data_IF_317692327849
#
_entry.id   IF_317692327849
#
_cell.length_a   1.000
_cell.length_b   1.000
_cell.length_c   1.000
_cell.angle_alpha   90.00
_cell.angle_beta   90.00
_cell.angle_gamma   90.00
#
_symmetry.space_group_name_H-M   'P 1'
#
loop_
_entity.id
_entity.type
_entity.pdbx_description
1 polymer ?
#
# COMPACT_ATOMS: atom_id res chain seq x y z
N UNK A 1 -3.37 -7.66 29.83
CA UNK A 1 -3.25 -6.90 28.97
C UNK A 1 -3.94 -6.76 27.64
N UNK A 2 -4.98 -6.31 26.88
CA UNK A 2 -4.78 -6.38 25.29
C UNK A 2 -3.94 -5.58 25.03
N UNK A 3 -3.09 -5.96 23.74
CA UNK A 3 -2.08 -5.29 23.23
C UNK A 3 -2.52 -4.20 22.29
N UNK A 4 -2.11 -2.99 22.12
CA UNK A 4 -2.76 -2.32 21.57
C UNK A 4 -3.09 -2.57 19.96
N UNK A 5 -3.99 -2.19 19.40
CA UNK A 5 -3.99 -2.90 18.26
C UNK A 5 -3.96 -1.25 17.31
N UNK A 6 -3.51 -1.57 16.42
CA UNK A 6 -3.68 -1.06 14.77
C UNK A 6 -5.00 0.38 15.30
N UNK A 7 -6.39 -0.33 15.32
CA UNK A 7 -7.13 0.70 16.04
C UNK A 7 -7.09 1.78 16.66
N UNK A 8 -6.28 1.39 17.71
CA UNK A 8 -5.62 3.24 18.37
C UNK A 8 -5.17 3.73 17.80
N UNK A 9 -4.36 3.26 16.57
CA UNK A 9 -3.41 4.04 15.69
C UNK A 9 -4.42 5.23 14.73
N UNK A 10 -4.84 4.25 14.17
CA UNK A 10 -6.47 4.82 13.32
C UNK A 10 -7.02 5.57 13.87
N UNK A 11 -7.71 5.49 15.49
CA UNK A 11 -7.86 6.53 15.97
C UNK A 11 -7.46 7.60 16.66
N UNK A 12 -6.22 7.39 16.95
CA UNK A 12 -5.38 8.70 17.43
C UNK A 12 -5.08 9.60 16.08
N UNK A 13 -4.81 9.01 14.46
CA UNK A 13 -4.36 9.42 13.40
C UNK A 13 -5.92 10.51 13.14
N UNK A 14 -7.10 10.39 13.20
CA UNK A 14 -8.28 10.72 12.67
C UNK A 14 -8.69 11.72 14.03
N UNK A 15 -8.17 11.23 15.44
CA UNK A 15 -8.66 12.38 16.09
C UNK A 15 -7.64 13.83 15.90
N UNK A 16 -6.53 13.23 15.68
CA UNK A 16 -5.44 14.57 15.38
C UNK A 16 -5.91 15.20 14.26
N UNK A 17 -6.58 14.51 12.93
CA UNK A 17 -7.09 15.22 11.89
C UNK A 17 -7.94 15.74 12.15
N UNK A 18 -9.22 15.42 12.85
CA UNK A 18 -10.12 16.05 13.00
C UNK A 18 -10.15 17.45 14.48
N UNK A 19 -9.34 17.27 15.45
CA UNK A 19 -9.06 18.40 15.82
C UNK A 19 -8.36 19.42 15.41
N UNK A 20 -7.34 19.49 14.77
CA UNK A 20 -6.56 20.17 13.85
C UNK A 20 -7.51 20.53 12.29
N UNK A 21 -8.75 20.45 12.38
CA UNK A 21 -9.43 20.93 11.48
C UNK A 21 -9.33 20.38 9.84
N UNK A 22 -8.42 19.18 9.66
CA UNK A 22 -7.84 18.67 8.77
C UNK A 22 -7.90 17.44 8.22
N UNK A 23 -9.46 16.68 8.76
CA UNK A 23 -9.83 15.57 8.25
C UNK A 23 -10.59 15.95 7.21
N UNK A 24 -11.76 16.59 7.46
CA UNK A 24 -12.57 16.84 6.27
C UNK A 24 -11.69 16.91 4.95
N UNK A 25 -10.46 17.84 5.49
CA UNK A 25 -10.14 18.60 3.84
C UNK A 25 -9.50 17.80 3.24
N UNK A 26 -8.53 16.63 3.59
CA UNK A 26 -7.95 15.39 3.39
C UNK A 26 -8.80 13.95 2.95
N UNK A 27 -9.41 13.68 3.86
CA UNK A 27 -9.91 12.24 4.10
C UNK A 27 -11.60 12.18 3.37
N UNK A 28 -11.89 13.96 2.72
CA UNK A 28 -13.49 13.67 2.85
C UNK A 28 -14.54 13.79 4.20
N UNK A 29 -15.52 14.18 3.97
CA UNK A 29 -16.82 14.36 5.11
C UNK A 29 -16.90 12.52 5.56
N UNK A 30 -17.28 11.78 5.08
CA UNK A 30 -17.50 11.01 5.35
C UNK A 30 -16.12 9.67 5.59
N UNK A 31 -15.24 9.99 5.96
CA UNK A 31 -14.11 9.65 6.62
C UNK A 31 -14.24 8.57 7.99
N UNK A 32 -15.21 8.97 9.12
CA UNK A 32 -15.92 8.54 9.77
C UNK A 32 -16.12 6.99 9.98
N UNK A 33 -16.75 6.90 8.35
CA UNK A 33 -17.65 5.96 8.47
C UNK A 33 -17.19 4.64 7.19
N UNK A 34 -15.86 5.15 6.56
CA UNK A 34 -15.22 4.74 6.01
C UNK A 34 -13.59 4.40 7.22
N UNK A 35 -13.56 4.97 7.99
CA UNK A 35 -13.13 3.96 9.37
C UNK A 35 -13.73 3.17 10.09
N UNK A 36 -14.79 3.32 10.38
CA UNK A 36 -15.94 1.97 10.99
C UNK A 36 -15.60 0.68 10.02
N UNK A 37 -15.27 1.01 8.62
CA UNK A 37 -15.01 -0.19 7.56
C UNK A 37 -13.98 -1.10 7.96
N UNK A 38 -12.92 0.22 8.04
CA UNK A 38 -11.58 -0.50 8.19
C UNK A 38 -11.81 -1.52 9.54
N UNK A 39 -12.26 -0.86 10.69
CA UNK A 39 -11.64 -1.47 11.93
C UNK A 39 -12.18 -2.96 12.22
N UNK A 40 -12.99 -3.53 11.37
CA UNK A 40 -12.84 -5.07 11.67
C UNK A 40 -12.26 -5.47 11.40
N UNK A 41 -11.42 -5.05 10.39
CA UNK A 41 -10.21 -5.98 9.82
C UNK A 41 -9.08 -5.71 10.96
N UNK A 42 -8.93 -4.53 11.58
CA UNK A 42 -7.35 -4.48 12.47
C UNK A 42 -7.89 -4.74 14.19
N UNK A 43 -9.55 -4.92 14.46
CA UNK A 43 -9.40 -5.13 16.01
C UNK A 43 -8.72 -6.43 16.33
N UNK A 44 -9.15 -7.66 16.37
CA UNK A 44 -8.61 -9.16 16.49
C UNK A 44 -7.49 -9.66 15.75
N UNK A 45 -6.44 -9.01 15.26
CA UNK A 45 -5.15 -9.24 14.22
C UNK A 45 -3.91 -8.03 15.31
N UNK A 46 -3.56 -9.21 15.81
CA UNK A 46 -2.05 -8.55 16.12
C UNK A 46 -1.45 -7.66 15.00
N UNK A 47 -0.77 -6.43 15.06
CA UNK A 47 -0.43 -5.91 14.53
C UNK A 47 -0.18 -5.63 12.71
N UNK A 48 -1.44 -5.48 12.22
CA UNK A 48 -1.32 -5.45 10.90
C UNK A 48 -1.14 -4.18 10.75
N UNK A 49 -0.32 -3.94 9.22
CA UNK A 49 -0.18 -2.67 8.77
C UNK A 49 -1.21 -2.36 8.01
N UNK A 50 -1.36 -0.85 8.59
CA UNK A 50 -2.66 -0.32 8.11
C UNK A 50 -2.07 0.89 7.09
N UNK A 51 -2.59 0.27 5.21
CA UNK A 51 -1.77 2.06 4.89
C UNK A 51 -3.60 3.00 4.76
N UNK A 52 -3.87 3.92 5.35
CA UNK A 52 -4.64 4.91 4.59
C UNK A 52 -4.21 5.69 3.27
N UNK A 53 -5.29 5.19 1.98
CA UNK A 53 -4.93 5.77 0.92
C UNK A 53 -5.95 6.83 0.85
N UNK A 54 -5.51 8.32 0.38
CA UNK A 54 -6.33 9.43 -0.40
C UNK A 54 -5.85 10.10 -1.63
N UNK A 55 -6.68 10.65 -2.46
CA UNK A 55 -6.59 11.79 -3.33
C UNK A 55 -5.66 12.81 -3.00
N UNK A 56 -4.82 13.33 -3.73
CA UNK A 56 -4.15 14.48 -3.50
C UNK A 56 -4.36 15.57 -4.30
N UNK A 57 -5.81 15.36 -5.04
CA UNK A 57 -6.53 16.68 -6.02
C UNK A 57 -7.99 15.83 -6.32
N UNK A 58 -8.48 17.47 -6.06
CA UNK A 58 -10.64 16.85 -6.84
C UNK A 58 -11.22 16.34 -4.66
N UNK A 59 -12.60 15.75 -5.26
CA UNK A 59 -12.68 15.08 -4.45
C UNK A 59 -12.16 14.11 -3.02
N UNK A 60 -12.35 14.63 -2.01
CA UNK A 60 -11.39 14.23 -1.23
C UNK A 60 -12.19 13.19 -0.44
N UNK A 61 -11.39 11.51 -0.32
CA UNK A 61 -12.48 10.41 0.19
C UNK A 61 -10.86 9.77 0.90
N UNK A 62 -11.12 8.58 1.71
CA UNK A 62 -10.50 7.94 2.41
C UNK A 62 -10.84 6.31 1.67
N UNK A 63 -9.61 5.98 1.76
CA UNK A 63 -9.41 4.41 1.30
C UNK A 63 -8.65 3.64 2.39
N UNK A 64 -8.51 2.89 2.44
CA UNK A 64 -7.91 1.77 3.58
C UNK A 64 -7.43 0.28 2.83
N UNK A 65 -6.16 -0.17 3.32
CA UNK A 65 -5.68 -1.76 3.01
C UNK A 65 -5.21 -2.04 4.36
N UNK A 66 -5.80 -3.00 4.68
CA UNK A 66 -5.08 -3.61 6.06
C UNK A 66 -3.96 -5.17 5.39
N UNK A 67 -2.26 -4.92 6.06
CA UNK A 67 -1.84 -6.13 5.74
C UNK A 67 -1.69 -6.92 6.76
N UNK A 68 -1.25 -7.74 6.84
CA UNK A 68 -0.94 -8.73 7.82
C UNK A 68 -0.17 -9.88 7.16
N UNK A 69 1.24 -10.11 7.80
CA UNK A 69 2.25 -10.99 7.86
C UNK A 69 2.00 -12.21 8.97
N UNK A 70 1.48 -11.98 9.82
CA UNK A 70 0.95 -13.34 10.47
C UNK A 70 -0.37 -13.16 10.83
N UNK A 71 -1.17 -14.28 10.77
CA UNK A 71 -2.46 -14.83 11.66
C UNK A 71 -2.25 -15.95 12.04
N UNK A 72 -3.01 -15.64 13.33
CA UNK A 72 -3.20 -17.42 13.93
C UNK A 72 -4.11 -18.66 13.40
N UNK A 73 -3.97 -19.57 13.23
CA UNK A 73 -5.36 -20.25 12.84
C UNK A 73 -6.20 -20.17 13.62
N UNK A 74 -7.19 -20.20 12.13
CA UNK A 74 -8.46 -20.28 12.74
C UNK A 74 -9.10 -18.64 12.73
N UNK A 75 -8.10 -17.51 12.35
CA UNK A 75 -8.53 -16.06 12.52
C UNK A 75 -9.77 -16.18 11.83
N UNK A 76 -10.73 -15.34 12.34
CA UNK A 76 -11.81 -15.12 11.27
C UNK A 76 -12.49 -13.35 11.16
N UNK A 77 -12.38 -12.83 10.28
CA UNK A 77 -12.76 -11.24 10.27
C UNK A 77 -14.48 -10.99 10.54
N UNK A 78 -14.51 -10.08 11.17
CA UNK A 78 -16.08 -9.82 11.16
C UNK A 78 -16.68 -9.08 10.11
N UNK A 79 -15.93 -8.68 9.34
CA UNK A 79 -16.25 -7.58 7.79
C UNK A 79 -16.68 -8.83 6.93
N UNK A 80 -18.06 -8.52 6.59
CA UNK A 80 -18.64 -9.31 5.61
C UNK A 80 -18.10 -9.20 4.33
N UNK A 81 -17.24 -8.14 4.28
CA UNK A 81 -16.50 -7.87 3.05
C UNK A 81 -15.46 -8.93 3.11
N UNK A 82 -15.14 -9.59 3.95
CA UNK A 82 -13.99 -10.56 3.87
C UNK A 82 -14.55 -12.26 3.78
N UNK A 83 -15.61 -12.20 3.23
CA UNK A 83 -16.78 -13.31 3.26
C UNK A 83 -16.10 -14.32 1.90
N UNK A 84 -15.77 -15.30 2.29
CA UNK A 84 -15.46 -16.32 1.09
C UNK A 84 -14.34 -16.59 1.35
N UNK A 85 -13.15 -16.02 2.27
CA UNK A 85 -11.80 -16.00 2.35
C UNK A 85 -11.18 -16.58 3.43
N UNK A 86 -12.25 -17.72 4.32
CA UNK A 86 -11.53 -18.47 5.12
C UNK A 86 -10.91 -19.41 5.14
N UNK A 87 -10.99 -20.54 3.81
CA UNK A 87 -9.75 -21.25 3.41
C UNK A 87 -8.50 -20.45 3.08
N UNK A 88 -8.90 -19.69 2.47
CA UNK A 88 -7.10 -18.32 2.40
C UNK A 88 -6.18 -18.08 3.37
N UNK A 89 -7.15 -17.52 4.55
CA UNK A 89 -6.63 -17.84 5.37
C UNK A 89 -5.93 -18.50 6.47
N UNK A 90 -6.63 -19.73 6.50
CA UNK A 90 -6.13 -21.01 6.96
C UNK A 90 -4.79 -21.28 6.37
N UNK A 91 -4.92 -20.89 5.59
CA UNK A 91 -3.62 -21.81 4.58
C UNK A 91 -2.70 -20.44 5.06
N UNK A 92 -2.75 -19.13 4.86
CA UNK A 92 -2.02 -18.18 5.29
C UNK A 92 -1.06 -18.88 6.66
N UNK A 93 -2.16 -18.76 7.64
CA UNK A 93 -1.59 -19.09 9.10
C UNK A 93 -0.69 -20.55 9.00
N UNK A 94 -0.47 -21.11 7.87
CA UNK A 94 0.49 -22.37 7.85
C UNK A 94 1.40 -22.02 7.28
N UNK A 95 1.40 -21.36 6.24
CA UNK A 95 2.88 -21.05 5.63
C UNK A 95 3.41 -19.73 5.56
N UNK A 96 2.56 -18.65 6.55
CA UNK A 96 3.64 -17.60 7.49
C UNK A 96 4.50 -18.59 8.19
N UNK A 97 4.02 -19.46 8.91
CA UNK A 97 5.63 -19.85 9.96
C UNK A 97 6.62 -20.47 9.09
N UNK A 98 6.81 -20.88 7.77
CA UNK A 98 7.60 -21.25 7.01
C UNK A 98 8.60 -20.29 6.14
N UNK A 99 7.17 -19.33 5.97
CA UNK A 99 8.24 -18.17 5.13
C UNK A 99 7.88 -16.71 5.69
N UNK A 100 9.12 -16.24 5.97
CA UNK A 100 9.40 -14.56 5.69
C UNK A 100 8.90 -13.76 5.14
N UNK A 101 8.44 -12.70 5.23
CA UNK A 101 8.39 -11.52 4.57
C UNK A 101 7.45 -11.80 3.92
N UNK A 102 6.31 -13.03 4.37
CA UNK A 102 5.01 -12.93 3.11
C UNK A 102 3.83 -11.93 3.93
N UNK A 103 3.26 -11.64 2.51
CA UNK A 103 1.63 -10.98 3.52
C UNK A 103 0.72 -10.85 2.89
N UNK A 104 -0.73 -11.34 3.37
CA UNK A 104 -1.64 -10.43 2.76
C UNK A 104 -2.56 -9.81 3.09
N UNK A 105 -3.84 -8.87 2.29
CA UNK A 105 -4.21 -7.85 3.00
C UNK A 105 -5.85 -7.72 2.49
N UNK A 106 -6.41 -6.76 2.55
CA UNK A 106 -7.93 -6.54 2.19
C UNK A 106 -7.63 -5.03 1.74
N UNK A 107 -7.96 -4.25 0.75
CA UNK A 107 -8.43 -3.12 0.48
C UNK A 107 -9.42 -2.78 0.26
N UNK A 108 -9.94 -1.94 1.21
CA UNK A 108 -11.51 -1.27 1.34
C UNK A 108 -11.53 0.13 0.24
N UNK A 109 -12.40 0.25 -0.72
CA UNK A 109 -12.31 1.37 -1.46
C UNK A 109 -13.61 2.02 -1.00
N UNK A 110 -13.84 3.36 -0.50
CA UNK A 110 -14.78 4.06 0.06
C UNK A 110 -16.37 4.44 -1.14
N UNK A 111 -15.82 4.54 -2.18
CA UNK A 111 -16.94 4.37 -3.07
C UNK A 111 -17.76 2.94 -3.78
N UNK A 112 -17.33 2.14 -2.80
CA UNK A 112 -18.15 1.01 -3.57
C UNK A 112 -18.54 0.40 -2.37
N UNK A 113 -20.16 -0.15 -2.59
CA UNK A 113 -21.11 -0.40 -1.57
C UNK A 113 -20.60 -0.94 -0.40
N UNK A 114 -21.23 -1.17 1.03
CA UNK A 114 -20.75 -1.61 1.68
C UNK A 114 -21.01 -3.25 1.60
N UNK A 115 -21.71 -3.96 1.49
CA UNK A 115 -22.16 -4.77 1.00
C UNK A 115 -20.59 -6.04 0.03
N UNK A 116 -19.87 -4.86 -0.48
CA UNK A 116 -18.90 -5.58 -1.86
C UNK A 116 -18.16 -6.48 -1.24
N UNK A 117 -17.59 -7.17 -2.08
CA UNK A 117 -16.19 -8.29 -1.19
C UNK A 117 -14.58 -7.25 -1.24
N UNK A 118 -14.17 -6.97 -0.22
CA UNK A 118 -12.66 -6.36 -0.46
C UNK A 118 -11.81 -6.91 -1.36
N UNK A 119 -10.95 -5.93 -2.18
CA UNK A 119 -9.96 -6.80 -3.29
C UNK A 119 -8.83 -7.73 -1.98
N UNK A 120 -8.96 -8.44 -2.71
CA UNK A 120 -7.61 -9.13 -1.53
C UNK A 120 -6.54 -9.11 -2.01
N UNK A 121 -5.23 -9.05 -1.13
CA UNK A 121 -3.87 -8.48 -1.90
C UNK A 121 -3.05 -9.75 -0.90
N UNK A 122 -2.08 -10.26 -1.92
CA UNK A 122 -0.95 -11.33 -1.43
C UNK A 122 0.51 -10.73 -2.31
N UNK A 123 1.35 -10.76 -1.09
CA UNK A 123 2.55 -9.86 -0.70
C UNK A 123 3.56 -11.24 -0.93
N UNK A 124 4.27 -11.99 -2.00
CA UNK A 124 4.82 -12.99 -1.70
C UNK A 124 6.75 -12.57 -1.93
N UNK A 125 6.96 -11.57 -1.99
CA UNK A 125 8.27 -11.04 -2.63
C UNK A 125 8.96 -12.37 -3.12
N UNK A 126 9.96 -12.81 -3.11
CA UNK A 126 10.70 -13.73 -4.02
C UNK A 126 10.28 -15.10 -3.86
N UNK A 127 9.17 -15.14 -3.36
CA UNK A 127 8.34 -16.71 -2.84
C UNK A 127 7.27 -16.60 -4.39
N UNK A 128 7.41 -16.40 -5.22
CA UNK A 128 6.85 -16.22 -6.48
C UNK A 128 5.44 -17.79 -6.82
N UNK A 129 6.11 -18.81 -6.60
CA UNK A 129 5.41 -20.15 -6.17
C UNK A 129 4.19 -20.48 -5.71
N UNK A 130 4.60 -19.40 -4.38
CA UNK A 130 2.41 -19.24 -3.54
C UNK A 130 1.82 -18.72 -3.94
N UNK A 131 2.04 -17.63 -4.93
CA UNK A 131 1.08 -16.78 -5.85
C UNK A 131 0.31 -17.23 -6.67
N UNK A 132 0.33 -19.23 -6.97
CA UNK A 132 -0.14 -20.22 -7.26
C UNK A 132 -1.31 -20.70 -6.05
N UNK A 133 -0.57 -21.48 -5.01
CA UNK A 133 -1.10 -21.90 -3.93
C UNK A 133 -2.46 -20.64 -3.36
N UNK A 134 -1.68 -19.44 -2.75
CA UNK A 134 -2.29 -18.19 -2.51
C UNK A 134 -3.92 -18.37 -3.58
N UNK A 135 -4.15 -18.54 -4.54
CA UNK A 135 -5.36 -18.58 -5.47
C UNK A 135 -5.65 -19.28 -5.03
N UNK A 136 -5.19 -20.79 -5.79
CA UNK A 136 -5.68 -21.97 -5.16
C UNK A 136 -6.09 -22.26 -4.01
N UNK A 137 -5.98 -21.64 -3.09
CA UNK A 137 -6.51 -21.51 -1.21
C UNK A 137 -7.83 -20.23 -1.16
N UNK A 138 -8.19 -18.91 -2.29
CA UNK A 138 -9.04 -17.88 -2.45
C UNK A 138 -9.96 -18.65 -2.93
N UNK A 139 -9.87 -20.17 -4.11
CA UNK A 139 -11.01 -19.97 -5.13
C UNK A 139 -10.33 -19.48 -6.24
N UNK A 140 -9.65 -18.82 -6.72
CA UNK A 140 -9.53 -18.32 -8.21
C UNK A 140 -8.08 -19.00 -8.59
N UNK A 141 -8.19 -20.10 -9.04
CA UNK A 141 -6.99 -20.88 -9.45
C UNK A 141 -6.25 -20.16 -10.82
N UNK A 142 -7.14 -19.70 -11.67
CA UNK A 142 -7.27 -18.86 -12.83
C UNK A 142 -6.39 -17.59 -12.86
N UNK A 143 -6.75 -17.08 -12.13
CA UNK A 143 -6.20 -15.75 -11.40
C UNK A 143 -4.49 -16.32 -10.92
N UNK A 144 -4.52 -17.06 -10.34
CA UNK A 144 -2.61 -17.77 -10.17
C UNK A 144 -1.92 -17.91 -11.64
N UNK A 145 -2.45 -18.37 -12.58
CA UNK A 145 -1.91 -18.56 -13.85
C UNK A 145 -1.57 -17.79 -14.31
N UNK A 146 -2.31 -16.69 -14.51
CA UNK A 146 -2.66 -15.87 -15.14
C UNK A 146 -1.46 -15.16 -14.53
N UNK A 147 -0.90 -14.40 -13.48
CA UNK A 147 -0.10 -14.15 -12.45
C UNK A 147 1.20 -14.98 -12.86
N UNK A 148 1.14 -15.76 -12.97
CA UNK A 148 2.51 -16.75 -12.82
C UNK A 148 2.91 -16.39 -14.59
N UNK A 149 1.98 -16.53 -15.86
CA UNK A 149 2.27 -16.48 -16.86
C UNK A 149 2.88 -15.44 -17.15
N UNK A 150 2.49 -14.25 -16.68
CA UNK A 150 2.90 -12.57 -16.41
C UNK A 150 4.24 -12.65 -16.03
N UNK A 151 4.42 -13.03 -14.93
CA UNK A 151 5.59 -13.01 -13.77
C UNK A 151 6.96 -13.11 -15.05
N UNK A 152 6.69 -14.56 -15.38
CA UNK A 152 7.34 -15.03 -16.79
C UNK A 152 7.69 -14.43 -17.65
N UNK A 153 7.07 -13.36 -18.19
CA UNK A 153 6.98 -12.49 -19.24
C UNK A 153 7.82 -10.72 -18.55
N UNK A 154 7.98 -10.72 -17.62
CA UNK A 154 8.68 -9.13 -16.95
C UNK A 154 10.04 -9.11 -17.52
N UNK A 155 10.35 -8.26 -17.44
CA UNK A 155 11.68 -8.04 -18.32
C UNK A 155 12.62 -8.50 -16.91
N UNK A 156 14.16 -8.09 -16.91
CA UNK A 156 14.91 -8.32 -16.08
C UNK A 156 14.76 -6.94 -15.28
N UNK A 157 15.00 -6.50 -13.82
CA UNK A 157 14.45 -5.32 -13.15
C UNK A 157 13.39 -5.23 -12.86
N UNK A 158 12.24 -6.03 -13.52
CA UNK A 158 10.66 -5.90 -13.31
C UNK A 158 10.54 -6.58 -12.61
N UNK A 159 10.62 -6.95 -11.01
CA UNK A 159 10.30 -8.28 -10.33
C UNK A 159 9.15 -7.72 -9.57
N UNK A 160 7.95 -8.70 -10.26
CA UNK A 160 6.68 -9.20 -9.55
C UNK A 160 6.83 -9.94 -8.30
N UNK A 161 6.05 -9.09 -7.14
CA UNK A 161 6.34 -8.99 -6.18
C UNK A 161 5.18 -9.26 -4.80
N UNK A 162 4.05 -8.29 -5.44
CA UNK A 162 2.52 -9.00 -4.94
C UNK A 162 1.64 -8.42 -5.97
N UNK A 163 0.37 -8.99 -5.43
CA UNK A 163 -0.79 -8.77 -6.60
C UNK A 163 -2.22 -8.32 -6.04
N UNK A 164 -2.87 -7.79 -6.47
CA UNK A 164 -4.22 -7.75 -5.94
C UNK A 164 -5.51 -8.18 -6.80
N UNK A 165 -6.30 -8.65 -6.02
CA UNK A 165 -7.85 -9.33 -6.95
C UNK A 165 -8.68 -8.34 -6.35
N UNK A 166 -9.25 -7.83 -7.69
CA UNK A 166 -10.42 -7.04 -6.82
C UNK A 166 -12.02 -7.59 -7.17
N UNK A 167 -12.51 -8.59 -6.42
CA UNK A 167 -13.76 -9.32 -6.48
C UNK A 167 -14.87 -8.46 -6.69
N UNK A 168 -14.76 -7.37 -6.22
CA UNK A 168 -15.78 -5.98 -6.38
C UNK A 168 -16.03 -5.23 -7.68
N UNK A 169 -15.19 -5.17 -8.35
CA UNK A 169 -15.06 -4.73 -9.61
C UNK A 169 -15.09 -5.22 -10.60
N UNK A 170 -16.24 -4.18 -11.74
CA UNK A 170 -16.58 -5.18 -12.75
C UNK A 170 -15.25 -5.89 -13.69
N UNK A 171 -15.54 -7.22 -14.53
CA UNK A 171 -14.10 -7.87 -14.94
C UNK A 171 -13.30 -8.36 -14.08
N UNK A 172 -13.60 -8.17 -12.52
CA UNK A 172 -13.06 -8.53 -11.80
C UNK A 172 -10.65 -9.04 -11.98
N UNK A 173 -10.57 -7.62 -12.20
CA UNK A 173 -9.13 -7.68 -12.62
C UNK A 173 -8.14 -7.80 -11.60
N UNK A 174 -7.17 -8.67 -12.32
CA UNK A 174 -5.81 -8.86 -11.37
C UNK A 174 -5.21 -7.65 -11.88
N UNK A 175 -4.49 -6.86 -10.20
CA UNK A 175 -3.38 -5.90 -10.39
C UNK A 175 -2.69 -6.84 -9.92
N UNK A 176 -1.43 -6.70 -10.99
CA UNK A 176 -0.08 -7.12 -10.82
C UNK A 176 1.15 -6.06 -10.54
N UNK A 177 1.64 -6.49 -9.36
CA UNK A 177 2.46 -5.10 -8.95
C UNK A 177 4.00 -6.08 -8.34
N UNK A 178 4.99 -4.92 -8.74
CA UNK A 178 6.41 -5.00 -8.56
C UNK A 178 7.46 -4.25 -8.36
N UNK A 179 8.93 -4.47 -8.31
CA UNK A 179 9.74 -3.78 -7.45
C UNK A 179 10.26 -3.34 -8.95
N UNK A 180 10.94 -2.01 -9.61
CA UNK A 180 11.74 -1.57 -9.89
C UNK A 180 13.31 -1.78 -8.81
N UNK A 181 13.85 -2.60 -9.36
CA UNK A 181 15.41 -2.28 -8.93
C UNK A 181 16.28 -1.43 -9.12
N UNK A 182 17.24 -0.58 -8.55
CA UNK A 182 17.52 0.49 -8.26
C UNK A 182 18.16 0.86 -10.12
N UNK A 183 19.19 -0.21 -10.60
CA UNK A 183 19.81 0.02 -12.55
C UNK A 183 18.45 0.16 -13.49
N UNK A 184 17.65 -0.85 -13.11
CA UNK A 184 16.28 -0.28 -14.11
C UNK A 184 15.51 0.70 -13.88
N UNK A 185 14.88 1.07 -12.88
CA UNK A 185 14.52 2.62 -12.12
C UNK A 185 15.75 3.96 -13.06
N UNK A 186 17.20 3.51 -12.46
CA UNK A 186 17.53 4.90 -13.14
C UNK A 186 17.95 4.29 -14.88
N UNK A 187 18.25 3.86 -15.67
CA UNK A 187 17.89 3.38 -16.95
C UNK A 187 16.44 3.37 -17.82
N UNK A 188 15.38 3.61 -16.84
CA UNK A 188 14.16 3.87 -17.56
C UNK A 188 13.91 5.61 -17.05
N UNK A 189 14.76 6.42 -16.03
CA UNK A 189 14.81 7.31 -15.78
C UNK A 189 15.66 8.34 -16.78
N UNK A 190 16.42 8.06 -16.64
CA UNK A 190 17.44 8.51 -17.91
C UNK A 190 16.84 7.84 -19.75
N UNK A 191 16.80 7.23 -19.93
CA UNK A 191 16.19 6.77 -21.57
C UNK A 191 14.82 5.93 -21.25
N UNK A 192 13.81 7.22 -22.02
CA UNK A 192 12.21 6.69 -21.69
C UNK A 192 11.82 5.33 -22.78
N UNK A 193 12.15 4.89 -24.20
CA UNK A 193 12.82 4.20 -24.94
C UNK A 193 12.47 3.07 -23.92
N UNK A 194 13.17 2.76 -22.93
CA UNK A 194 13.72 1.69 -22.24
C UNK A 194 12.12 1.55 -21.19
N UNK A 195 11.09 2.09 -20.92
CA UNK A 195 10.10 1.79 -20.47
C UNK A 195 9.11 1.68 -21.64
N UNK A 196 8.75 1.99 -23.35
CA UNK A 196 8.21 1.71 -24.24
C UNK A 196 8.44 0.20 -24.47
N UNK A 197 10.15 -0.10 -24.48
CA UNK A 197 10.10 -1.29 -25.23
C UNK A 197 9.62 -2.12 -23.63
N UNK A 198 10.21 -2.31 -22.24
CA UNK A 198 9.19 -3.07 -21.46
C UNK A 198 7.43 -2.79 -21.62
N UNK A 199 7.15 -2.23 -22.01
CA UNK A 199 5.22 -2.01 -22.33
C UNK A 199 5.14 -3.18 -23.00
N UNK A 200 5.98 -2.53 -24.48
CA UNK A 200 5.74 -3.58 -25.48
C UNK A 200 5.76 -5.09 -25.24
N UNK A 201 6.88 -5.44 -24.44
CA UNK A 201 7.18 -6.52 -24.18
C UNK A 201 6.19 -7.17 -23.71
N UNK A 202 5.82 -6.81 -21.95
CA UNK A 202 4.69 -6.93 -21.43
C UNK A 202 3.28 -7.37 -22.20
N UNK A 203 3.21 -6.49 -23.53
CA UNK A 203 1.65 -6.38 -24.19
C UNK A 203 0.88 -5.49 -23.86
N UNK A 204 1.44 -4.22 -22.62
CA UNK A 204 0.56 -2.78 -23.04
C UNK A 204 0.82 -1.86 -23.67
N UNK A 205 -0.49 -1.23 -24.14
CA UNK A 205 -0.34 -0.89 -25.58
C UNK A 205 -1.31 0.83 -25.32
N UNK A 206 -1.89 0.67 -23.70
CA UNK A 206 -2.35 2.18 -23.06
C UNK A 206 -1.55 3.41 -22.86
N UNK A 207 -0.60 3.52 -23.67
CA UNK A 207 0.61 4.61 -23.09
C UNK A 207 0.39 5.30 -24.63
N UNK A 208 1.21 6.69 -24.68
CA UNK A 208 1.66 7.68 -25.44
C UNK A 208 2.94 8.25 -25.14
N UNK A 209 3.87 9.14 -25.81
CA UNK A 209 4.79 9.97 -25.38
C UNK A 209 4.65 10.67 -24.21
N UNK A 210 3.45 11.48 -23.91
CA UNK A 210 3.33 12.10 -22.86
C UNK A 210 3.64 11.32 -21.57
N UNK A 211 3.05 10.47 -21.38
CA UNK A 211 2.79 9.43 -20.67
C UNK A 211 4.33 8.96 -20.01
N UNK A 212 4.78 8.15 -20.87
CA UNK A 212 6.60 7.94 -20.92
C UNK A 212 6.86 8.89 -20.23
N UNK A 213 7.20 10.15 -21.23
CA UNK A 213 8.05 11.24 -20.01
C UNK A 213 7.42 11.69 -18.61
N UNK A 214 6.61 11.76 -18.37
CA UNK A 214 5.89 12.01 -17.02
C UNK A 214 6.55 10.91 -16.19
N UNK A 215 6.25 9.11 -16.94
CA UNK A 215 7.04 8.38 -15.68
C UNK A 215 8.71 8.64 -15.56
N UNK A 216 9.06 8.59 -16.66
CA UNK A 216 10.37 8.89 -16.33
C UNK A 216 11.07 9.96 -15.43
N UNK A 217 10.38 11.39 -15.84
CA UNK A 217 10.45 12.31 -15.17
C UNK A 217 10.00 12.19 -13.24
N UNK A 218 8.93 11.38 -13.00
CA UNK A 218 9.32 10.46 -11.53
C UNK A 218 10.16 9.68 -11.34
N UNK A 219 10.44 9.00 -11.92
CA UNK A 219 11.69 7.95 -11.50
C UNK A 219 12.99 8.76 -11.20
N UNK A 220 13.26 10.20 -11.54
CA UNK A 220 14.31 10.65 -11.58
C UNK A 220 14.09 10.68 -10.66
N UNK A 221 13.04 11.53 -9.82
CA UNK A 221 12.80 12.11 -8.73
C UNK A 221 12.60 11.81 -7.68
N UNK A 222 12.50 10.13 -8.09
CA UNK A 222 12.17 9.30 -6.56
C UNK A 222 13.50 8.78 -6.09
N UNK A 223 13.19 9.35 -4.73
CA UNK A 223 13.87 8.90 -3.73
C UNK A 223 15.23 8.14 -3.27
N UNK A 224 13.89 6.61 -3.00
CA UNK A 224 14.53 4.89 -2.77
C UNK A 224 13.82 4.22 -3.62
N UNK A 225 12.90 3.96 -4.05
CA UNK A 225 11.88 2.40 -4.45
C UNK A 225 11.31 3.23 -5.01
N UNK A 226 10.85 2.63 -6.46
CA UNK A 226 9.14 2.97 -6.98
C UNK A 226 8.76 1.40 -7.52
N UNK A 227 7.63 1.16 -7.28
CA UNK A 227 7.05 -0.19 -7.23
C UNK A 227 6.15 0.18 -8.71
N UNK A 228 6.19 -0.91 -9.82
CA UNK A 228 5.06 -0.87 -10.79
C UNK A 228 3.97 -1.55 -10.60
N UNK A 229 2.38 -1.11 -11.13
CA UNK A 229 1.30 -1.65 -11.16
C UNK A 229 0.31 -1.76 -12.31
N UNK A 230 0.33 -3.20 -12.93
CA UNK A 230 -0.63 -3.39 -14.67
C UNK A 230 -1.85 -3.91 -13.77
N UNK A 231 -3.28 -3.86 -14.37
CA UNK A 231 -4.45 -4.05 -14.16
C UNK A 231 -4.63 -5.31 -15.52
N UNK A 232 -4.93 -6.24 -15.26
CA UNK A 232 -5.35 -7.75 -16.60
C UNK A 232 -6.08 -8.42 -15.53
N UNK A 233 -7.13 -8.48 -17.26
CA UNK A 233 -8.57 -9.33 -17.04
C UNK A 233 -8.16 -10.68 -16.88
N UNK A 234 -9.28 -11.35 -16.81
CA UNK A 234 -9.22 -12.76 -16.76
C UNK A 234 -9.07 -13.65 -18.28
N UNK A 235 -9.55 -12.56 -19.24
CA UNK A 235 -9.29 -12.59 -20.85
C UNK A 235 -8.22 -12.62 -21.79
N UNK A 236 -6.85 -12.12 -20.18
CA UNK A 236 -5.45 -11.72 -20.34
C UNK A 236 -5.15 -10.33 -21.48
N UNK A 237 -6.16 -10.07 -21.39
CA UNK A 237 -6.12 -8.08 -22.01
C UNK A 237 -5.62 -7.35 -20.43
N UNK A 238 -4.77 -6.67 -20.90
CA UNK A 238 -3.73 -6.10 -20.41
C UNK A 238 -4.92 -4.72 -20.37
N UNK A 239 -5.66 -4.01 -19.22
CA UNK A 239 -6.52 -2.93 -18.86
C UNK A 239 -5.61 -1.63 -18.94
N UNK A 240 -6.32 -0.74 -19.57
CA UNK A 240 -5.77 0.85 -20.24
C UNK A 240 -4.86 1.53 -18.64
N UNK A 241 -4.79 0.86 -17.60
CA UNK A 241 -4.49 1.27 -16.64
C UNK A 241 -3.19 0.85 -16.36
N UNK A 242 -1.88 1.56 -15.51
CA UNK A 242 -0.73 1.51 -15.01
C UNK A 242 -0.70 3.01 -13.98
N UNK A 243 0.14 1.97 -13.02
CA UNK A 243 0.77 3.29 -11.68
C UNK A 243 2.14 2.84 -11.74
N UNK A 244 2.93 4.24 -11.02
CA UNK A 244 4.16 3.60 -10.42
C UNK A 244 3.70 4.34 -9.11
N UNK A 245 4.30 3.66 -8.02
CA UNK A 245 3.76 4.04 -5.95
C UNK A 245 5.62 3.96 -5.95
N UNK A 246 5.64 5.73 -5.78
CA UNK A 246 6.83 6.13 -4.95
C UNK A 246 7.22 6.28 -3.93
N UNK A 247 8.47 5.44 -3.09
CA UNK A 247 8.58 5.18 -1.82
C UNK A 247 9.30 6.63 -1.93
N UNK A 248 8.55 7.68 -0.53
CA UNK A 248 9.13 9.11 -0.07
C UNK A 248 10.56 8.74 0.93
N UNK A 249 10.92 7.62 1.58
CA UNK A 249 11.96 7.58 1.83
C UNK A 249 11.43 8.08 3.46
N UNK A 250 10.50 8.29 3.68
CA UNK A 250 10.34 8.87 5.59
C UNK A 250 10.69 7.74 6.29
N UNK A 251 11.77 7.69 7.23
CA UNK A 251 12.27 6.93 8.38
C UNK A 251 11.46 7.16 9.32
N UNK A 252 11.12 6.82 10.55
CA UNK A 252 10.12 7.12 11.50
C UNK A 252 10.36 7.98 12.57
N UNK A 253 10.63 9.35 11.81
CA UNK A 253 11.36 10.56 13.14
C UNK A 253 10.99 11.84 13.06
N UNK A 254 10.91 12.67 13.91
CA UNK A 254 11.01 13.98 14.23
C UNK A 254 11.12 15.05 12.91
N UNK A 255 12.36 14.54 12.03
CA UNK A 255 12.77 14.84 11.15
C UNK A 255 11.87 14.96 9.63
N UNK A 256 10.89 14.00 9.83
CA UNK A 256 9.74 13.60 8.56
C UNK A 256 9.13 14.43 8.01
N UNK A 257 8.57 15.61 8.79
CA UNK A 257 7.89 16.51 8.64
C UNK A 257 8.44 17.81 7.68
N UNK A 258 9.77 17.89 8.00
CA UNK A 258 10.63 19.07 7.29
C UNK A 258 11.14 18.09 6.15
N UNK A 259 11.47 17.19 6.12
CA UNK A 259 11.75 16.40 4.73
C UNK A 259 10.33 15.97 3.70
N UNK A 260 9.20 16.26 4.41
CA UNK A 260 8.01 15.76 3.46
C UNK A 260 7.87 17.48 2.82
N UNK A 261 8.18 18.40 2.90
CA UNK A 261 7.49 19.55 2.61
C UNK A 261 8.79 20.16 2.32
N UNK A 262 9.93 20.37 2.56
CA UNK A 262 11.09 21.35 1.91
C UNK A 262 12.46 20.13 1.27
N UNK A 263 11.78 18.63 0.65
CA UNK A 263 13.26 17.84 0.21
C UNK A 263 12.37 16.93 -0.86
N UNK A 264 13.20 15.74 -1.49
CA UNK A 264 13.13 15.31 -2.60
C UNK A 264 11.49 14.80 -2.16
N UNK A 265 11.20 15.02 -1.47
CA UNK A 265 8.86 14.38 -1.51
C UNK A 265 8.34 15.65 -1.74
N UNK A 266 8.87 16.64 -1.67
CA UNK A 266 8.45 17.98 -1.95
C UNK A 266 8.26 18.50 -3.44
N UNK A 267 9.42 17.99 -3.97
CA UNK A 267 9.73 17.94 -5.37
C UNK A 267 8.81 16.95 -6.27
N UNK A 268 8.30 16.09 -5.33
CA UNK A 268 7.79 14.83 -6.11
C UNK A 268 5.99 15.55 -6.57
N UNK A 269 5.34 16.14 -5.13
CA UNK A 269 4.72 16.73 -4.99
C UNK A 269 4.39 18.11 -6.07
N UNK A 270 5.23 18.91 -5.86
CA UNK A 270 5.13 20.16 -6.99
C UNK A 270 5.15 19.53 -8.08
N UNK A 271 6.22 18.48 -8.76
CA UNK A 271 6.20 18.24 -9.69
C UNK A 271 4.17 17.62 -10.35
N UNK A 272 3.45 16.77 -9.33
CA UNK A 272 2.68 16.48 -9.58
C UNK A 272 1.53 17.85 -9.75
N UNK A 273 1.41 18.35 -8.54
CA UNK A 273 0.60 19.89 -8.75
C UNK A 273 0.51 20.40 -10.10
N UNK A 274 1.56 20.72 -10.65
CA UNK A 274 2.01 21.31 -11.99
C UNK A 274 1.52 20.47 -13.13
N UNK A 275 1.05 19.40 -12.80
CA UNK A 275 0.44 18.48 -13.85
C UNK A 275 -0.77 18.26 -13.51
N UNK A 276 -1.60 18.73 -12.48
CA UNK A 276 -2.88 18.88 -12.04
C UNK A 276 -3.29 17.52 -11.28
N UNK A 277 -1.97 16.77 -11.24
CA UNK A 277 -2.56 15.54 -10.42
C UNK A 277 -2.52 15.83 -8.90
N UNK A 278 -1.80 16.66 -7.98
CA UNK A 278 -2.25 17.01 -6.76
C UNK A 278 -2.45 18.84 -7.01
N UNK A 279 -2.99 18.98 -5.51
CA UNK A 279 -3.40 20.55 -5.05
C UNK A 279 -2.88 20.19 -3.94
N UNK A 280 -2.92 22.44 -3.49
CA UNK A 280 -1.88 22.31 -2.69
C UNK A 280 -2.42 21.83 -1.05
N UNK A 281 -3.15 20.89 -0.89
CA UNK A 281 -3.91 20.41 0.36
C UNK A 281 -2.67 19.06 0.28
N UNK A 282 -1.48 18.87 -0.37
CA UNK A 282 -0.68 18.43 0.19
C UNK A 282 0.40 18.75 1.33
N UNK A 283 -0.02 20.07 1.45
CA UNK A 283 1.11 20.89 2.36
C UNK A 283 0.42 20.58 3.49
N UNK A 284 -1.01 20.19 3.75
CA UNK A 284 -1.70 19.58 5.04
C UNK A 284 -0.82 18.23 5.27
N UNK A 285 -0.52 17.65 4.65
CA UNK A 285 -0.49 16.07 4.96
C UNK A 285 0.80 15.97 6.25
N UNK A 286 1.84 16.96 5.80
CA UNK A 286 2.70 16.88 7.29
C UNK A 286 2.00 17.14 8.36
N UNK A 287 0.82 17.54 9.05
CA UNK A 287 0.59 17.82 9.62
C UNK A 287 0.12 16.48 10.29
N UNK A 288 -0.08 15.37 9.28
CA UNK A 288 -0.46 13.99 9.71
C UNK A 288 0.46 13.09 10.24
N UNK A 289 1.46 13.12 10.39
CA UNK A 289 2.66 12.81 10.68
C UNK A 289 2.53 12.89 12.64
N UNK A 290 2.07 11.55 13.05
CA UNK A 290 2.27 11.62 14.13
C UNK A 290 3.20 10.57 15.11
N UNK A 291 4.10 10.37 15.76
CA UNK A 291 4.24 9.60 16.78
C UNK A 291 3.83 9.40 18.37
N UNK A 292 3.43 8.97 18.70
CA UNK A 292 3.50 9.22 20.40
C UNK A 292 3.46 7.87 21.09
N UNK A 293 4.03 8.04 22.36
CA UNK A 293 4.22 6.90 22.96
C UNK A 293 3.35 6.91 24.07
N UNK A 294 2.94 5.73 24.62
CA UNK A 294 1.64 5.66 26.02
C UNK A 294 2.82 5.34 27.02
N UNK A 295 2.85 5.08 27.73
CA UNK A 295 3.72 4.32 28.92
C UNK A 295 2.81 3.74 29.34
N UNK A 296 2.48 2.32 29.62
CA UNK A 296 2.17 1.33 30.16
C UNK A 296 2.66 0.40 30.69
N UNK A 297 2.48 0.30 32.41
CA UNK A 297 2.78 -0.89 32.90
C UNK A 297 2.09 -2.19 33.48
N UNK A 298 3.36 -3.23 32.68
CA UNK A 298 3.15 -4.47 32.10
C UNK A 298 2.87 -5.44 33.82
N UNK A 299 2.34 -6.36 33.68
CA UNK A 299 1.59 -7.41 34.95
C UNK A 299 3.08 -7.91 35.79
N UNK A 300 4.47 -7.61 35.00
CA UNK A 300 5.70 -7.68 35.60
C UNK A 300 6.67 -6.41 36.19
N UNK A 301 5.36 -5.36 36.45
CA UNK A 301 5.89 -3.84 36.82
C UNK A 301 6.90 -3.18 35.68
N UNK A 302 7.09 -3.82 34.90
CA UNK A 302 8.39 -3.29 33.52
C UNK A 302 7.35 -2.46 32.80
N UNK A 303 8.17 -1.19 32.64
CA UNK A 303 8.00 0.03 32.01
C UNK A 303 7.83 -0.37 30.84
N UNK A 304 7.18 -0.21 29.86
CA UNK A 304 7.02 -0.27 28.39
C UNK A 304 6.02 0.65 28.10
N UNK A 305 6.34 1.37 26.88
CA UNK A 305 5.82 2.00 25.86
C UNK A 305 5.41 1.75 24.67
N UNK A 306 3.87 1.67 24.29
CA UNK A 306 3.20 1.53 23.53
C UNK A 306 3.49 2.83 22.21
N UNK A 307 4.08 2.69 20.84
CA UNK A 307 4.29 3.95 20.09
C UNK A 307 3.01 3.32 18.50
N UNK A 308 2.57 4.64 18.47
CA UNK A 308 1.61 4.70 17.68
C UNK A 308 2.32 6.10 16.42
N UNK A 309 2.67 5.16 15.21
CA UNK A 309 3.16 6.00 14.42
C UNK A 309 2.29 6.46 12.85
N UNK A 310 2.08 7.09 12.44
CA UNK A 310 1.25 7.43 11.11
C UNK A 310 2.40 8.27 9.89
N UNK A 311 2.60 7.58 8.79
CA UNK A 311 3.96 8.41 8.44
C UNK A 311 3.15 8.37 7.12
N UNK A 312 3.18 9.57 5.79
CA UNK A 312 2.86 9.23 4.47
C UNK A 312 4.46 8.13 4.06
N UNK A 313 4.35 7.15 3.59
CA UNK A 313 5.00 6.43 2.41
C UNK A 313 5.14 6.08 1.29
N UNK A 314 4.27 6.39 0.93
CA UNK A 314 3.57 6.11 -0.86
C UNK A 314 3.27 7.33 -1.60
N UNK A 315 3.40 7.89 -2.69
CA UNK A 315 2.72 7.93 -3.87
C UNK A 315 2.28 7.30 -4.84
N UNK A 316 1.64 7.27 -5.14
CA UNK A 316 0.21 7.09 -6.40
C UNK A 316 0.59 7.88 -7.31
N UNK A 317 1.20 7.41 -8.68
CA UNK A 317 1.21 8.22 -9.87
C UNK A 317 0.40 7.14 -10.76
N UNK A 318 -1.09 7.51 -11.07
CA UNK A 318 -1.47 6.51 -12.12
C UNK A 318 -2.03 7.25 -13.19
N UNK A 319 -1.76 6.42 -14.52
CA UNK A 319 -2.54 6.59 -15.76
C UNK A 319 -3.58 5.75 -16.05
N UNK A 320 -4.58 6.53 -17.24
CA UNK A 320 -5.51 5.28 -17.52
C UNK A 320 -5.37 5.86 -19.22
N UNK A 321 -5.55 4.93 -20.25
CA UNK A 321 -5.28 5.58 -21.40
C UNK A 321 -4.57 6.16 -21.85
N UNK A 322 -3.23 6.38 -21.00
CA UNK A 322 -2.01 7.36 -20.84
C UNK A 322 -2.24 8.91 -20.45
N UNK A 323 -3.30 9.02 -19.67
CA UNK A 323 -4.04 10.28 -19.00
C UNK A 323 -3.31 9.91 -17.51
N UNK A 324 -2.65 10.97 -17.02
CA UNK A 324 -2.42 11.06 -15.63
C UNK A 324 -3.68 11.46 -14.93
N UNK A 325 -4.01 10.43 -13.89
CA UNK A 325 -5.46 10.60 -13.24
C UNK A 325 -4.99 11.51 -11.78
N UNK A 326 -5.28 11.79 -10.82
CA UNK A 326 -5.07 12.53 -9.73
C UNK A 326 -4.12 10.99 -8.78
N UNK A 327 -3.19 11.68 -8.73
CA UNK A 327 -2.08 10.89 -7.26
C UNK A 327 -2.87 10.63 -6.03
N UNK A 328 -2.75 9.79 -5.36
CA UNK A 328 -3.04 9.30 -4.17
C UNK A 328 -1.86 9.27 -3.61
N UNK A 329 -2.10 9.37 -1.95
CA UNK A 329 -1.35 9.00 -1.11
C UNK A 329 -1.37 8.31 -0.02
N UNK A 330 -0.29 7.27 0.23
CA UNK A 330 -0.72 6.21 1.35
C UNK A 330 0.25 6.69 2.74
N UNK A 331 -0.69 6.87 3.62
CA UNK A 331 -0.03 6.72 5.21
C UNK A 331 -0.05 5.37 5.90
N UNK A 332 0.97 5.08 5.95
CA UNK A 332 1.17 3.88 6.78
C UNK A 332 1.23 4.50 8.24
N UNK A 333 -0.34 3.73 9.04
CA UNK A 333 0.17 3.26 10.37
C UNK A 333 0.34 1.89 11.10
N UNK A 334 1.17 2.58 12.00
CA UNK A 334 1.35 1.17 12.89
C UNK A 334 1.87 1.52 14.27
N UNK A 335 1.30 0.59 15.23
CA UNK A 335 1.88 0.33 16.94
C UNK A 335 3.10 -0.54 16.85
N UNK A 336 3.75 -0.40 17.80
CA UNK A 336 4.65 -0.98 18.22
C UNK A 336 4.93 -1.25 19.51
N UNK A 337 5.59 -1.67 20.45
CA UNK A 337 6.22 -2.07 21.31
C UNK A 337 7.63 -1.67 21.94
N UNK A 338 8.06 -0.65 22.40
CA UNK A 338 9.01 -0.29 23.11
C UNK A 338 9.49 -0.82 24.65
N UNK A 339 10.61 -1.87 24.90
CA UNK A 339 10.96 -2.17 26.43
C UNK A 339 11.55 -1.16 26.74
N UNK A 340 11.17 -0.59 28.02
CA UNK A 340 12.07 -0.01 28.71
C UNK A 340 12.79 -0.67 29.43
N UNK A 341 14.57 -0.21 29.24
CA UNK A 341 15.33 -0.66 29.47
C UNK A 341 16.31 -1.40 28.18
N UNK A 342 17.58 -0.72 28.08
CA UNK A 342 18.57 -0.82 26.83
C UNK A 342 18.43 -0.76 25.37
N UNK A 343 18.89 0.25 24.94
CA UNK A 343 18.78 0.79 23.38
C UNK A 343 18.83 -0.61 22.41
N UNK A 344 18.09 -1.35 22.53
CA UNK A 344 18.17 -2.72 20.97
C UNK A 344 17.65 -2.27 20.20
N UNK A 345 18.43 -2.14 18.96
CA UNK A 345 18.04 -1.64 17.41
C UNK A 345 17.04 -3.11 17.51
N UNK A 346 15.81 -2.93 17.64
CA UNK A 346 14.29 -3.73 16.58
C UNK A 346 14.85 -2.76 15.19
N UNK A 347 15.76 -3.39 14.80
CA UNK A 347 15.86 -3.59 13.12
C UNK A 347 14.93 -4.74 13.10
N UNK A 348 13.39 -3.97 12.83
CA UNK A 348 11.89 -4.97 11.79
C UNK A 348 12.96 -5.46 11.09
N UNK A 349 12.38 -6.57 10.04
CA UNK A 349 13.01 -7.21 8.94
C UNK A 349 13.25 -6.12 7.87
N UNK A 350 14.37 -6.17 7.79
CA UNK A 350 14.80 -5.11 6.52
C UNK A 350 14.92 -6.20 5.79
N UNK A 351 14.21 -5.64 4.69
CA UNK A 351 14.00 -6.13 3.08
C UNK A 351 15.28 -5.84 2.71
N UNK A 352 15.75 -6.94 2.52
CA UNK A 352 17.36 -6.79 2.18
C UNK A 352 17.11 -7.31 0.38
N UNK A 353 17.10 -6.40 -0.07
CA UNK A 353 16.99 -6.94 -1.70
C UNK A 353 18.29 -7.01 -1.94
#
# INVERSE_FOLDING_TARGET
MKKPSNELACQALFLHAANEGRGSTLFGVNWKETLNRILPFVEDVPFPWLYLEFPLAGDPFLDGCALYGEVAPGTRFRSEAAAGTERMIDWFAQVSAQYNAISFGFELDAGNDASAPAAVHFQHHSHIRLAQEFCDALGEPAAGQLYMKLAACMPEGWAPAFFGMFRGKPGSPLRVCGYLNRDERQRSAEDPSRLEEVFRQVGFRAYDDRMLRQIKTLLAMTPERADFQFDIYPDKRFGDTFAIDICLGLKQSRLQKNSFVNGPCADVMKQLEAWGAADDRWHLVAGTCLTRALPVTDEDDREKAYTLTVCPKWVKARWRGGVLQKAKLYCEAKAGIIHGGEGEKQDGPQHAL
#
